data_IF_665397444961
#
_entry.id   IF_665397444961
#
_cell.length_a   1.000
_cell.length_b   1.000
_cell.length_c   1.000
_cell.angle_alpha   90.00
_cell.angle_beta   90.00
_cell.angle_gamma   90.00
#
_symmetry.space_group_name_H-M   'P 1'
#
loop_
_entity.id
_entity.type
_entity.pdbx_description
1 polymer ?
#
# COMPACT_ATOMS: atom_id res chain seq x y z
N UNK A 1 -16.27 17.44 46.70
CA UNK A 1 -15.82 16.17 46.89
C UNK A 1 -15.30 15.49 45.85
N UNK A 2 -13.80 15.30 45.39
CA UNK A 2 -13.53 14.49 44.85
C UNK A 2 -13.73 13.12 45.02
N UNK A 3 -13.99 12.35 44.20
CA UNK A 3 -14.54 10.49 44.42
C UNK A 3 -13.07 10.28 43.77
N UNK A 4 -12.15 10.00 45.34
CA UNK A 4 -10.67 9.18 45.16
C UNK A 4 -11.54 7.98 44.89
N UNK A 5 -10.93 7.66 42.74
CA UNK A 5 -11.08 6.47 42.41
C UNK A 5 -9.91 5.58 42.90
N UNK A 6 -9.88 4.53 43.67
CA UNK A 6 -9.21 3.90 44.22
C UNK A 6 -8.79 2.71 43.72
N UNK A 7 -7.90 2.50 42.54
CA UNK A 7 -7.67 1.72 41.79
C UNK A 7 -6.73 0.38 42.65
N UNK A 8 -7.37 -0.58 42.83
CA UNK A 8 -6.94 -2.05 43.22
C UNK A 8 -5.51 -1.99 42.58
N UNK A 9 -4.39 -2.30 42.65
CA UNK A 9 -3.10 -3.37 42.29
C UNK A 9 -3.44 -4.54 41.71
N UNK A 10 -3.43 -4.73 40.50
CA UNK A 10 -4.13 -6.11 39.76
C UNK A 10 -5.11 -6.33 39.49
N UNK A 11 -5.85 -5.33 38.94
CA UNK A 11 -7.51 -5.34 38.67
C UNK A 11 -7.07 -5.45 36.87
N UNK A 12 -6.92 -6.32 36.65
CA UNK A 12 -7.01 -6.19 35.38
C UNK A 12 -7.68 -7.58 34.31
N UNK A 13 -8.83 -7.78 35.12
CA UNK A 13 -10.07 -8.83 34.74
C UNK A 13 -10.85 -7.92 33.73
N UNK A 14 -10.96 -6.93 33.59
CA UNK A 14 -12.08 -6.20 32.51
C UNK A 14 -10.69 -6.19 31.32
N UNK A 15 -9.61 -5.73 31.44
CA UNK A 15 -8.75 -5.82 30.03
C UNK A 15 -8.94 -6.85 29.19
N UNK A 16 -9.17 -7.80 29.34
CA UNK A 16 -9.64 -8.55 27.87
C UNK A 16 -11.37 -8.02 27.51
N UNK A 17 -12.40 -7.95 28.41
CA UNK A 17 -13.85 -7.41 28.16
C UNK A 17 -13.67 -5.95 27.59
N UNK A 18 -13.01 -5.24 27.66
CA UNK A 18 -13.02 -3.93 26.90
C UNK A 18 -12.24 -3.75 25.67
N UNK A 19 -11.16 -4.03 25.82
CA UNK A 19 -9.97 -3.90 24.76
C UNK A 19 -10.01 -5.30 23.89
N UNK A 20 -10.18 -6.66 24.64
CA UNK A 20 -9.85 -7.75 23.77
C UNK A 20 -8.37 -7.99 23.70
N UNK A 21 -7.76 -7.75 24.91
CA UNK A 21 -6.14 -8.01 24.96
C UNK A 21 -6.04 -8.95 26.66
N UNK A 22 -4.89 -9.46 26.48
CA UNK A 22 -4.31 -10.39 27.47
C UNK A 22 -3.30 -9.35 28.28
N UNK A 23 -2.99 -9.70 29.82
CA UNK A 23 -1.80 -8.95 30.19
C UNK A 23 -0.53 -10.05 29.90
N UNK A 24 0.16 -9.09 29.40
CA UNK A 24 1.27 -9.60 28.76
C UNK A 24 1.00 -10.34 27.93
N UNK A 25 0.33 -10.18 27.04
CA UNK A 25 -0.46 -10.60 25.83
C UNK A 25 0.18 -9.60 24.62
N UNK A 26 0.14 -9.76 23.06
CA UNK A 26 0.57 -8.96 22.23
C UNK A 26 -0.21 -7.86 22.23
N UNK A 27 0.29 -6.89 21.49
CA UNK A 27 0.12 -5.36 21.59
C UNK A 27 -0.98 -5.06 21.37
N UNK A 28 -1.48 -5.74 19.73
CA UNK A 28 -2.62 -5.81 18.86
C UNK A 28 -3.96 -7.24 19.10
N UNK A 29 -4.74 -6.77 18.55
CA UNK A 29 -5.84 -7.22 18.18
C UNK A 29 -5.94 -8.12 16.71
N UNK A 30 -5.84 -9.34 16.94
CA UNK A 30 -6.31 -9.62 15.71
C UNK A 30 -7.91 -9.74 15.60
N UNK A 31 -8.21 -9.12 14.34
CA UNK A 31 -10.06 -9.05 14.12
C UNK A 31 -10.12 -9.77 12.85
N UNK A 32 -9.49 -10.88 12.38
CA UNK A 32 -9.87 -11.91 11.83
C UNK A 32 -9.38 -11.86 10.39
N UNK A 33 -9.97 -12.87 9.50
CA UNK A 33 -10.00 -12.06 8.25
C UNK A 33 -11.20 -11.99 7.11
N UNK A 34 -11.10 -11.98 6.07
CA UNK A 34 -12.17 -11.20 5.27
C UNK A 34 -11.67 -11.72 3.56
N UNK A 35 -12.31 -13.13 3.17
CA UNK A 35 -12.04 -13.65 1.75
C UNK A 35 -12.98 -12.58 0.85
N UNK A 36 -11.62 -12.79 -0.42
CA UNK A 36 -12.11 -11.61 -1.28
C UNK A 36 -12.84 -12.03 -2.49
N UNK A 37 -13.83 -12.58 -3.08
CA UNK A 37 -14.64 -12.62 -3.93
C UNK A 37 -14.69 -11.84 -4.94
N UNK A 38 -14.71 -11.92 -6.47
CA UNK A 38 -14.96 -11.26 -7.39
C UNK A 38 -16.64 -10.06 -7.02
N UNK A 39 -16.06 -9.29 -7.64
CA UNK A 39 -17.10 -8.32 -7.08
C UNK A 39 -17.53 -7.55 -5.61
N UNK A 40 -16.86 -8.03 -4.80
CA UNK A 40 -16.63 -8.01 -3.58
C UNK A 40 -15.81 -6.46 -2.90
N UNK A 41 -16.15 -5.34 -2.69
CA UNK A 41 -15.69 -4.05 -2.35
C UNK A 41 -15.50 -4.41 -0.71
N UNK A 42 -14.30 -4.01 0.41
CA UNK A 42 -13.74 -4.18 1.45
C UNK A 42 -13.04 -2.55 1.63
N UNK A 43 -13.62 -2.35 2.60
CA UNK A 43 -13.21 -0.71 3.13
C UNK A 43 -12.87 -0.94 4.10
N UNK A 44 -11.36 -0.49 4.84
CA UNK A 44 -11.18 -0.21 6.30
C UNK A 44 -9.75 0.49 6.12
N UNK A 45 -10.00 1.44 7.29
CA UNK A 45 -9.00 2.82 7.93
C UNK A 45 -7.49 2.19 7.50
N UNK A 46 -6.87 2.74 7.00
CA UNK A 46 -5.06 2.59 6.70
C UNK A 46 -4.27 2.54 8.23
N UNK A 47 -5.08 2.76 9.44
CA UNK A 47 -4.12 2.61 10.75
C UNK A 47 -4.71 0.93 10.95
N UNK A 48 -5.38 0.41 10.11
CA UNK A 48 -5.17 -1.51 10.55
C UNK A 48 -4.19 -2.44 9.61
N UNK A 49 -3.32 -2.78 10.22
CA UNK A 49 -2.46 -4.13 10.06
C UNK A 49 -3.29 -4.85 9.33
N UNK A 50 -2.67 -5.06 7.83
CA UNK A 50 -3.64 -6.04 7.33
C UNK A 50 -2.90 -6.91 5.99
N UNK A 51 -2.77 -8.56 5.81
CA UNK A 51 -1.90 -9.31 4.60
C UNK A 51 -2.98 -9.34 4.04
N UNK A 52 -2.10 -10.46 2.50
CA UNK A 52 -2.98 -10.69 1.49
C UNK A 52 -2.58 -12.26 1.84
N UNK A 53 -3.48 -13.23 2.02
CA UNK A 53 -2.43 -14.12 2.26
C UNK A 53 -2.37 -15.11 0.71
N UNK A 54 -1.38 -16.21 0.71
CA UNK A 54 -1.64 -16.49 -0.74
C UNK A 54 -2.39 -17.61 -1.28
N UNK A 55 -2.66 -17.07 -2.19
CA UNK A 55 -3.82 -18.36 -3.05
C UNK A 55 -3.48 -18.71 -4.28
N UNK A 56 -3.79 -20.30 -4.48
CA UNK A 56 -4.00 -21.03 -5.31
C UNK A 56 -5.05 -21.41 -6.42
N UNK A 57 -4.82 -21.50 -7.59
CA UNK A 57 -6.22 -21.72 -8.82
C UNK A 57 -6.94 -23.27 -7.40
N UNK A 58 -8.05 -23.62 -7.49
CA UNK A 58 -8.48 -24.60 -7.29
C UNK A 58 -7.94 -26.04 -8.52
N UNK A 59 -8.67 -25.65 -9.46
CA UNK A 59 -7.91 -26.35 -10.91
C UNK A 59 -6.32 -25.51 -11.34
N UNK A 60 -5.42 -25.76 -11.18
CA UNK A 60 -3.89 -25.56 -11.44
C UNK A 60 -4.37 -25.57 -13.14
N UNK A 61 -4.14 -26.32 -14.05
CA UNK A 61 -4.75 -26.56 -15.19
C UNK A 61 -5.22 -25.60 -15.99
N UNK A 62 -6.25 -24.83 -15.27
CA UNK A 62 -6.91 -23.87 -15.97
C UNK A 62 -6.07 -22.44 -15.59
N UNK A 63 -6.16 -21.39 -16.91
CA UNK A 63 -5.78 -19.90 -16.88
C UNK A 63 -6.53 -19.10 -15.51
N UNK A 64 -5.79 -18.70 -14.42
CA UNK A 64 -6.35 -17.86 -13.86
C UNK A 64 -5.88 -16.43 -13.10
N UNK A 65 -6.25 -15.33 -12.77
CA UNK A 65 -5.74 -14.28 -12.24
C UNK A 65 -6.50 -13.31 -11.02
N UNK A 66 -6.18 -12.89 -10.19
CA UNK A 66 -6.58 -11.79 -9.25
C UNK A 66 -6.34 -10.39 -9.33
N UNK A 67 -7.13 -9.66 -10.00
CA UNK A 67 -7.02 -7.88 -10.08
C UNK A 67 -7.57 -7.69 -8.62
N UNK A 68 -7.30 -6.77 -8.60
CA UNK A 68 -7.47 -5.76 -7.27
C UNK A 68 -7.27 -4.29 -7.74
N UNK A 69 -8.44 -3.78 -7.32
CA UNK A 69 -8.17 -1.75 -7.80
C UNK A 69 -7.89 -1.41 -6.05
N UNK A 70 -7.03 -1.11 -5.99
CA UNK A 70 -7.09 -0.15 -4.17
C UNK A 70 -7.34 1.18 -4.78
N UNK A 71 -8.04 1.92 -3.29
CA UNK A 71 -8.10 3.45 -3.36
C UNK A 71 -7.29 3.60 -2.41
N UNK A 72 -6.87 4.89 -2.31
CA UNK A 72 -6.71 5.30 -0.91
C UNK A 72 -7.48 6.97 -0.55
N UNK A 73 -7.75 7.37 0.04
CA UNK A 73 -8.99 8.25 1.04
C UNK A 73 -7.44 9.34 0.88
N UNK A 74 -6.90 10.22 1.25
CA UNK A 74 -6.11 11.11 1.81
C UNK A 74 -6.87 11.93 2.01
N UNK A 75 -6.55 12.77 3.44
CA UNK A 75 -7.11 14.30 3.90
C UNK A 75 -7.21 15.09 3.07
N UNK A 76 -8.69 15.84 2.57
CA UNK A 76 -9.12 16.60 2.00
C UNK A 76 -8.16 18.39 2.49
N UNK A 77 -8.13 18.44 3.54
CA UNK A 77 -7.04 19.52 4.00
C UNK A 77 -6.23 19.19 3.04
N UNK A 78 -5.20 18.24 3.17
CA UNK A 78 -3.87 18.48 2.35
C UNK A 78 -3.82 18.40 1.08
N UNK A 79 -3.66 19.37 0.37
CA UNK A 79 -3.68 19.75 -0.77
C UNK A 79 -2.53 18.59 -1.64
N UNK A 80 -2.53 17.34 -2.20
CA UNK A 80 -1.99 16.75 -3.27
C UNK A 80 -2.04 17.34 -4.35
N UNK A 81 -0.51 16.92 -5.52
CA UNK A 81 -0.65 17.39 -6.99
C UNK A 81 -1.44 16.19 -7.21
N UNK A 82 -2.76 16.84 -8.02
CA UNK A 82 -3.51 16.35 -8.92
C UNK A 82 -3.08 14.94 -9.68
N UNK A 83 -3.25 14.27 -9.99
CA UNK A 83 -2.98 13.41 -11.83
C UNK A 83 -2.71 13.96 -12.89
N UNK A 84 -3.95 15.21 -12.74
CA UNK A 84 -3.97 15.85 -13.93
C UNK A 84 -3.19 16.52 -14.19
N UNK A 85 -2.35 17.03 -13.79
CA UNK A 85 -1.01 17.82 -13.04
C UNK A 85 0.19 17.42 -13.46
N UNK A 86 0.01 15.66 -13.50
CA UNK A 86 1.32 14.49 -13.54
C UNK A 86 1.29 14.42 -15.25
N UNK A 87 2.50 14.68 -16.01
CA UNK A 87 3.06 14.43 -17.23
C UNK A 87 2.98 12.96 -17.42
N UNK A 88 2.61 12.46 -18.30
CA UNK A 88 2.90 11.19 -19.28
C UNK A 88 4.04 10.49 -18.60
N UNK A 89 4.06 9.29 -17.63
CA UNK A 89 5.65 8.71 -16.79
C UNK A 89 5.64 7.58 -17.85
N UNK A 90 4.90 6.90 -18.93
CA UNK A 90 5.06 5.50 -19.31
C UNK A 90 5.67 6.25 -20.97
N UNK A 91 7.44 6.00 -21.02
CA UNK A 91 7.73 6.44 -22.41
C UNK A 91 7.10 6.00 -23.51
N UNK A 92 6.29 4.91 -23.65
CA UNK A 92 4.99 4.14 -24.79
C UNK A 92 4.18 5.09 -25.02
N UNK A 93 3.63 5.86 -23.93
CA UNK A 93 2.46 7.14 -24.15
C UNK A 93 2.99 7.91 -24.42
N UNK A 94 4.28 8.52 -24.29
CA UNK A 94 4.45 9.69 -23.98
C UNK A 94 4.57 10.50 -25.68
N UNK A 95 5.00 9.56 -26.47
CA UNK A 95 5.01 10.25 -27.73
C UNK A 95 3.29 10.95 -28.59
N UNK A 96 2.23 9.92 -27.90
CA UNK A 96 0.76 10.46 -28.07
C UNK A 96 0.87 11.56 -27.24
N UNK A 97 1.23 12.13 -26.26
CA UNK A 97 0.99 13.19 -25.33
C UNK A 97 2.00 14.54 -26.13
N UNK A 98 2.85 14.19 -26.61
CA UNK A 98 3.79 15.32 -26.95
C UNK A 98 2.90 15.61 -28.38
N UNK A 99 2.91 14.58 -29.17
CA UNK A 99 2.15 15.26 -30.25
C UNK A 99 1.49 16.05 -30.84
N UNK A 100 0.59 15.61 -29.40
CA UNK A 100 -1.07 16.70 -29.43
C UNK A 100 -0.82 17.67 -28.97
N UNK A 101 0.30 18.19 -28.27
CA UNK A 101 0.36 19.16 -27.69
C UNK A 101 1.73 20.57 -28.96
N UNK A 102 1.70 19.85 -30.02
CA UNK A 102 2.56 20.54 -31.09
C UNK A 102 4.30 20.38 -30.62
N UNK A 103 4.47 19.45 -30.48
CA UNK A 103 5.61 19.13 -29.85
C UNK A 103 6.76 18.52 -31.01
N UNK A 104 8.41 17.83 -30.82
CA UNK A 104 8.84 17.39 -31.68
C UNK A 104 8.43 16.80 -32.79
N UNK A 105 7.42 16.15 -33.66
CA UNK A 105 7.19 15.56 -34.70
C UNK A 105 6.86 16.80 -35.34
N UNK A 106 5.74 17.85 -34.78
CA UNK A 106 6.15 19.54 -36.07
C UNK A 106 7.31 19.80 -36.54
N UNK A 107 8.15 19.91 -35.61
CA UNK A 107 9.24 20.24 -36.47
C UNK A 107 10.49 19.92 -36.71
N UNK A 108 10.56 18.03 -36.40
CA UNK A 108 11.26 17.54 -37.12
C UNK A 108 11.03 16.56 -38.02
N UNK A 109 11.54 15.63 -39.02
CA UNK A 109 11.21 14.81 -39.65
C UNK A 109 11.12 13.61 -38.58
N UNK A 110 9.93 12.42 -38.62
CA UNK A 110 9.66 11.36 -38.45
C UNK A 110 10.90 10.33 -38.04
N UNK A 111 11.90 10.37 -38.51
CA UNK A 111 12.69 9.95 -38.56
C UNK A 111 14.40 10.35 -37.37
N UNK A 112 13.86 11.54 -37.42
CA UNK A 112 14.69 11.99 -36.29
C UNK A 112 13.93 12.48 -35.17
N UNK A 113 12.96 12.74 -35.02
CA UNK A 113 11.98 12.40 -33.35
C UNK A 113 12.24 11.04 -33.22
N UNK A 114 12.02 10.20 -33.82
CA UNK A 114 12.08 8.85 -33.44
C UNK A 114 13.81 8.60 -32.59
N UNK A 115 14.68 9.24 -33.33
CA UNK A 115 15.77 8.59 -32.61
C UNK A 115 16.08 9.29 -31.60
N UNK A 116 15.80 10.82 -31.29
CA UNK A 116 15.67 11.61 -30.29
C UNK A 116 15.22 11.09 -29.39
N UNK A 117 13.75 10.76 -29.27
CA UNK A 117 12.88 9.89 -28.19
C UNK A 117 13.90 8.49 -27.87
N UNK A 118 14.20 7.53 -28.92
CA UNK A 118 15.23 6.46 -28.42
C UNK A 118 15.91 6.76 -27.30
N UNK A 119 16.46 7.86 -27.39
CA UNK A 119 17.94 8.25 -26.79
C UNK A 119 17.20 9.11 -25.62
N UNK A 120 16.29 9.39 -25.22
CA UNK A 120 15.67 9.52 -23.72
C UNK A 120 16.10 8.87 -22.86
N UNK A 121 16.67 8.76 -21.86
CA UNK A 121 16.87 8.43 -21.16
C UNK A 121 16.68 9.30 -19.87
N UNK A 122 16.19 8.04 -18.60
CA UNK A 122 15.59 8.60 -17.06
C UNK A 122 14.18 8.93 -17.08
N UNK A 123 13.19 10.16 -17.60
CA UNK A 123 12.04 10.13 -18.09
C UNK A 123 12.02 10.90 -19.43
N UNK A 124 10.30 9.69 -19.81
CA UNK A 124 9.70 9.13 -18.82
C UNK A 124 10.27 7.71 -18.88
N UNK A 125 9.22 6.47 -18.03
CA UNK A 125 10.46 5.45 -17.87
C UNK A 125 9.69 4.61 -18.40
N UNK A 126 10.37 3.33 -19.83
CA UNK A 126 10.27 2.10 -20.30
C UNK A 126 9.65 1.33 -19.37
N UNK A 127 9.01 0.46 -19.91
CA UNK A 127 8.42 -0.69 -19.60
C UNK A 127 9.43 -1.36 -18.53
N UNK A 128 10.36 -1.98 -19.13
CA UNK A 128 11.52 -2.85 -18.28
C UNK A 128 11.66 -1.87 -16.81
N UNK A 129 12.34 -0.99 -17.32
CA UNK A 129 12.47 -0.01 -16.15
C UNK A 129 11.38 0.36 -14.91
N UNK A 130 10.37 0.75 -15.15
CA UNK A 130 9.34 0.07 -14.23
C UNK A 130 8.53 -0.93 -13.72
N UNK A 131 9.31 -2.39 -14.33
CA UNK A 131 9.08 -3.19 -13.69
C UNK A 131 10.31 -3.35 -12.79
N UNK A 132 11.54 -3.55 -12.94
CA UNK A 132 12.01 -3.44 -12.20
C UNK A 132 12.00 -2.46 -10.95
N UNK A 133 12.13 -1.22 -11.04
CA UNK A 133 11.64 -0.42 -9.52
C UNK A 133 10.68 -0.88 -9.14
N UNK A 134 9.16 -1.98 -10.16
CA UNK A 134 8.45 -2.57 -8.98
C UNK A 134 8.69 -3.19 -8.14
N UNK A 135 9.15 -4.12 -8.82
CA UNK A 135 9.68 -5.38 -7.69
C UNK A 135 10.56 -4.94 -6.86
N UNK A 136 11.77 -3.98 -7.14
CA UNK A 136 12.55 -3.33 -5.93
C UNK A 136 11.70 -2.70 -4.80
N UNK A 137 10.09 -2.28 -5.19
CA UNK A 137 9.92 -1.32 -4.41
C UNK A 137 8.54 -2.11 -3.59
N UNK A 138 8.61 -3.81 -4.13
CA UNK A 138 7.98 -4.59 -3.68
C UNK A 138 8.70 -5.25 -2.66
N UNK A 139 9.76 -5.68 -2.79
CA UNK A 139 11.05 -6.43 -2.38
C UNK A 139 11.34 -5.32 -1.10
N UNK A 140 11.08 -4.25 -0.99
CA UNK A 140 11.26 -2.94 0.11
C UNK A 140 10.19 -3.43 1.23
N UNK A 141 8.91 -3.18 0.28
CA UNK A 141 7.91 -2.94 1.24
C UNK A 141 7.38 -4.40 2.24
N UNK A 142 7.99 -5.70 1.66
CA UNK A 142 7.69 -6.99 2.14
C UNK A 142 8.98 -6.93 3.06
N UNK A 143 10.39 -6.36 3.47
CA UNK A 143 11.45 -6.40 4.32
C UNK A 143 10.38 -5.50 5.58
N UNK A 144 10.15 -3.73 5.04
CA UNK A 144 9.72 -3.43 6.12
C UNK A 144 8.33 -3.97 7.05
N UNK A 145 7.65 -4.78 6.37
CA UNK A 145 6.43 -5.23 6.68
C UNK A 145 6.88 -6.30 8.41
N UNK A 146 7.50 -7.24 7.29
CA UNK A 146 8.19 -8.05 7.88
C UNK A 146 9.01 -7.50 9.36
N UNK A 147 9.56 -6.90 9.21
CA UNK A 147 10.37 -6.12 10.40
C UNK A 147 9.58 -5.47 11.46
N UNK A 148 8.66 -4.70 11.67
CA UNK A 148 7.38 -4.20 11.72
C UNK A 148 6.65 -5.56 12.50
N UNK A 149 5.97 -6.48 11.73
CA UNK A 149 5.05 -7.55 12.39
C UNK A 149 6.57 -8.54 13.38
N UNK A 150 7.69 -8.62 13.08
CA UNK A 150 8.33 -8.88 14.21
C UNK A 150 8.69 -7.69 15.40
N UNK A 151 8.89 -7.04 15.49
CA UNK A 151 8.65 -5.98 16.46
C UNK A 151 7.69 -6.17 17.13
N UNK A 152 6.33 -6.16 16.46
CA UNK A 152 4.68 -6.01 17.44
C UNK A 152 4.75 -7.58 17.81
N UNK A 153 5.33 -8.40 16.94
CA UNK A 153 4.95 -9.76 17.68
C UNK A 153 5.72 -10.13 19.63
N UNK A 154 6.94 -9.34 19.19
CA UNK A 154 7.89 -9.24 20.34
C UNK A 154 7.69 -8.48 21.36
N UNK A 155 7.06 -7.24 21.19
CA UNK A 155 6.55 -6.16 22.44
C UNK A 155 5.64 -7.27 23.03
N UNK A 156 5.44 -7.39 24.31
CA UNK A 156 4.42 -7.67 24.98
C UNK A 156 4.08 -6.48 26.05
N UNK A 157 3.06 -5.56 26.61
CA UNK A 157 2.92 -4.52 27.18
C UNK A 157 2.67 -5.18 28.82
N UNK A 158 3.38 -4.31 29.42
CA UNK A 158 2.82 -4.37 30.88
C UNK A 158 2.17 -3.17 31.60
N UNK A 159 1.38 -2.93 32.32
CA UNK A 159 0.32 -2.17 33.26
C UNK A 159 1.29 -2.30 34.61
N UNK A 160 2.73 -1.89 35.14
CA UNK A 160 2.86 -2.08 36.03
C UNK A 160 2.35 -0.49 36.84
N UNK A 161 1.80 -0.21 37.78
CA UNK A 161 1.14 0.75 38.19
C UNK A 161 2.00 1.16 39.68
N UNK A 162 2.93 2.23 39.45
CA UNK A 162 4.02 2.85 39.98
C UNK A 162 2.80 3.62 40.84
#
# INVERSE_FOLDING_TARGET
MRGQIVYRQEQHEWFPNVFGLEQYGPTFQNVGGVDMREGQLLTFPNILQHQVQPFELEDRTKPGHRKILALFLVNPNIKIISSANVPCQRKDWWREEIGCQGGIDVWLPRELGDLVFEEVEGFPIGMEKAKKMRLKLMKKRKAFVLRETKVFEEETFSLCEH
#
